data_IF_753132215959
#
_entry.id   IF_753132215959
#
_cell.length_a   1.000
_cell.length_b   1.000
_cell.length_c   1.000
_cell.angle_alpha   90.00
_cell.angle_beta   90.00
_cell.angle_gamma   90.00
#
_symmetry.space_group_name_H-M   'P 1'
#
loop_
_entity.id
_entity.type
_entity.pdbx_description
1 polymer ?
#
# COMPACT_ATOMS: atom_id res chain seq x y z
N UNK A 1 1.86 -15.08 73.27
CA UNK A 1 2.25 -14.16 73.80
C UNK A 1 3.12 -12.58 72.22
N UNK A 2 1.96 -11.89 72.21
CA UNK A 2 1.97 -10.61 72.90
C UNK A 2 2.91 -9.52 72.38
N UNK A 3 2.59 -8.66 71.30
CA UNK A 3 1.68 -7.37 71.52
C UNK A 3 1.69 -6.57 70.25
N UNK A 4 0.58 -5.99 69.59
CA UNK A 4 -0.22 -4.77 69.85
C UNK A 4 0.56 -4.03 69.71
N UNK A 5 0.45 -2.20 68.96
CA UNK A 5 0.73 -1.06 69.04
C UNK A 5 0.53 -0.62 67.92
N UNK A 6 -0.48 -0.15 67.30
CA UNK A 6 -1.29 1.76 67.73
C UNK A 6 -1.07 2.20 67.12
N UNK A 7 -1.58 3.15 66.42
CA UNK A 7 -1.94 4.52 65.84
C UNK A 7 -1.54 6.00 66.51
N UNK A 8 -1.38 6.44 65.53
CA UNK A 8 -1.49 7.91 66.39
C UNK A 8 -1.66 8.49 64.80
N UNK A 9 -3.06 9.45 64.64
CA UNK A 9 -3.52 10.21 64.28
C UNK A 9 -3.01 11.83 64.51
N UNK A 10 -2.45 12.82 63.84
CA UNK A 10 -2.26 14.06 63.92
C UNK A 10 -3.29 15.27 63.42
N UNK A 11 -4.20 15.16 64.59
CA UNK A 11 -5.22 16.72 64.54
C UNK A 11 -4.02 17.97 64.52
N UNK A 12 -4.48 18.89 63.82
CA UNK A 12 -4.25 20.30 63.31
C UNK A 12 -5.62 20.91 64.09
N UNK A 13 -5.20 22.22 64.49
CA UNK A 13 -6.84 22.73 64.73
C UNK A 13 -6.81 24.11 64.22
N UNK A 14 -8.19 24.45 64.20
CA UNK A 14 -8.44 25.51 63.11
C UNK A 14 -8.02 26.77 64.21
N UNK A 15 -7.63 27.57 63.13
CA UNK A 15 -7.23 29.45 63.19
C UNK A 15 -8.18 30.14 62.77
N UNK A 16 -8.50 31.17 63.69
CA UNK A 16 -9.32 32.57 63.47
C UNK A 16 -9.10 32.91 62.62
N UNK A 17 -10.44 33.33 62.00
CA UNK A 17 -10.47 34.83 61.17
C UNK A 17 -10.17 36.30 61.93
N UNK A 18 -9.76 37.11 61.87
CA UNK A 18 -9.85 38.69 62.20
C UNK A 18 -9.53 39.30 60.94
N UNK A 19 -9.62 40.53 61.21
CA UNK A 19 -10.12 41.34 59.97
C UNK A 19 -9.15 42.58 58.75
N UNK A 20 -9.14 42.71 58.10
CA UNK A 20 -8.71 44.07 56.99
C UNK A 20 -7.63 44.85 57.10
N UNK A 21 -7.12 45.26 56.25
CA UNK A 21 -6.60 46.53 55.92
C UNK A 21 -5.82 46.17 54.67
N UNK A 22 -6.28 46.97 53.48
CA UNK A 22 -5.63 47.82 52.66
C UNK A 22 -4.37 47.08 51.49
N UNK A 23 -5.30 46.12 50.51
CA UNK A 23 -4.44 46.06 49.60
C UNK A 23 -4.90 46.17 48.06
N UNK A 24 -6.02 47.00 47.99
CA UNK A 24 -6.65 46.98 46.99
C UNK A 24 -6.14 48.57 45.74
N UNK A 25 -5.00 48.91 46.21
CA UNK A 25 -4.17 49.64 45.08
C UNK A 25 -3.35 49.24 43.63
N UNK A 26 -2.94 47.55 44.72
CA UNK A 26 -1.89 46.67 43.63
C UNK A 26 -2.41 46.08 42.68
N UNK A 27 -3.84 45.38 43.32
CA UNK A 27 -4.25 45.07 41.84
C UNK A 27 -4.87 45.28 41.07
N UNK A 28 -5.71 46.89 40.64
CA UNK A 28 -5.77 47.24 39.54
C UNK A 28 -4.69 47.71 38.78
N UNK A 29 -3.40 47.62 39.39
CA UNK A 29 -2.27 48.65 38.35
C UNK A 29 -1.82 47.14 37.80
N UNK A 30 -1.83 45.81 38.05
CA UNK A 30 -1.76 44.41 37.39
C UNK A 30 -3.06 44.30 36.93
N UNK A 31 -3.89 44.16 36.47
CA UNK A 31 -4.87 44.50 35.76
C UNK A 31 -5.11 45.21 34.88
N UNK A 32 -4.59 46.62 34.82
CA UNK A 32 -4.26 47.68 33.81
C UNK A 32 -3.39 47.32 32.60
N UNK A 33 -2.15 46.76 33.55
CA UNK A 33 -0.88 46.36 32.68
C UNK A 33 -1.26 44.96 31.77
N UNK A 34 -1.75 44.34 32.37
CA UNK A 34 -2.40 42.79 31.85
C UNK A 34 -3.16 43.20 30.28
N UNK A 35 -4.01 44.28 30.20
CA UNK A 35 -4.80 45.07 29.04
C UNK A 35 -4.45 45.59 28.53
N UNK A 36 -3.02 45.97 28.37
CA UNK A 36 -2.53 46.65 27.33
C UNK A 36 -1.76 45.97 26.09
N UNK A 37 -1.40 44.52 26.19
CA UNK A 37 -0.79 43.22 25.60
C UNK A 37 -2.16 42.76 24.96
N UNK A 38 -3.03 42.99 24.61
CA UNK A 38 -4.43 42.33 24.09
C UNK A 38 -5.42 43.01 23.40
N UNK A 39 -4.85 43.61 22.16
CA UNK A 39 -6.37 43.83 21.33
C UNK A 39 -5.25 45.31 20.28
N UNK A 40 -4.79 44.18 19.18
CA UNK A 40 -4.90 45.24 17.96
C UNK A 40 -6.31 43.84 17.83
N UNK A 41 -6.90 45.04 18.02
CA UNK A 41 -8.67 44.65 17.40
C UNK A 41 -8.67 44.62 15.92
N UNK A 42 -8.56 43.49 15.19
CA UNK A 42 -8.65 43.47 13.59
C UNK A 42 -9.85 44.29 13.26
N UNK A 43 -9.72 45.42 12.13
CA UNK A 43 -10.87 46.55 12.15
C UNK A 43 -11.79 46.30 11.56
N UNK A 44 -13.14 46.34 11.96
CA UNK A 44 -14.45 46.04 11.25
C UNK A 44 -14.04 45.74 9.64
N UNK A 45 -13.62 46.81 8.64
CA UNK A 45 -13.14 46.67 7.52
C UNK A 45 -12.01 45.37 7.09
N UNK A 46 -11.23 45.62 8.05
CA UNK A 46 -10.29 44.22 7.77
C UNK A 46 -11.12 43.11 7.78
N UNK A 47 -11.75 42.61 8.76
CA UNK A 47 -12.81 41.35 9.18
C UNK A 47 -13.57 40.97 7.56
N UNK A 48 -14.02 42.21 7.24
CA UNK A 48 -14.99 42.01 6.03
C UNK A 48 -14.16 41.36 4.77
N UNK A 49 -12.95 41.72 4.47
CA UNK A 49 -11.92 41.91 3.52
C UNK A 49 -11.18 39.99 3.49
N UNK A 50 -10.99 40.30 4.95
CA UNK A 50 -11.07 38.61 4.87
C UNK A 50 -11.87 37.66 4.80
N UNK A 51 -12.53 37.57 5.39
CA UNK A 51 -13.97 37.09 5.16
C UNK A 51 -14.08 36.98 3.68
N UNK A 52 -14.59 38.12 2.49
CA UNK A 52 -14.57 37.78 1.26
C UNK A 52 -13.21 37.45 0.64
N UNK A 53 -11.91 37.63 1.19
CA UNK A 53 -11.18 36.75 0.35
C UNK A 53 -11.04 35.77 0.86
N UNK A 54 -11.15 35.18 2.08
CA UNK A 54 -11.10 33.91 2.52
C UNK A 54 -13.25 33.16 1.85
N UNK A 55 -13.63 33.82 1.48
CA UNK A 55 -15.03 33.17 0.88
C UNK A 55 -14.74 33.16 -0.79
N UNK A 56 -13.73 33.69 -1.39
CA UNK A 56 -13.48 33.72 -2.82
C UNK A 56 -12.64 32.16 -3.12
N UNK A 57 -12.05 32.03 -2.09
CA UNK A 57 -10.85 30.73 -2.02
C UNK A 57 -11.57 29.56 -1.78
N UNK A 58 -13.20 30.04 -1.07
CA UNK A 58 -13.93 28.84 -0.90
C UNK A 58 -14.68 27.97 -1.83
N UNK A 59 -15.18 29.31 -2.86
CA UNK A 59 -15.41 29.21 -4.06
C UNK A 59 -14.70 28.58 -5.06
N UNK A 60 -13.67 28.85 -5.23
CA UNK A 60 -12.68 28.56 -6.06
C UNK A 60 -12.42 26.59 -5.77
N UNK A 61 -12.74 26.37 -4.18
CA UNK A 61 -11.72 25.29 -4.25
C UNK A 61 -12.93 23.73 -4.56
N UNK A 62 -11.91 22.99 -5.25
CA UNK A 62 -12.22 22.02 -5.99
C UNK A 62 -13.32 20.99 -5.22
N UNK A 63 -13.97 20.36 -5.82
CA UNK A 63 -15.36 19.45 -4.61
C UNK A 63 -14.10 18.30 -4.63
N UNK A 64 -14.84 17.43 -3.09
CA UNK A 64 -13.27 16.75 -2.58
C UNK A 64 -13.69 15.67 -3.80
N UNK A 65 -12.29 14.98 -3.12
CA UNK A 65 -12.01 13.92 -4.06
C UNK A 65 -13.09 12.80 -4.21
N UNK A 66 -13.46 12.60 -5.25
CA UNK A 66 -14.70 11.30 -5.33
C UNK A 66 -14.64 10.03 -4.33
N UNK A 67 -15.33 9.80 -3.71
CA UNK A 67 -14.95 8.74 -2.79
C UNK A 67 -14.64 7.58 -3.86
N UNK A 68 -14.57 7.49 -4.97
CA UNK A 68 -14.23 6.43 -6.43
C UNK A 68 -12.41 6.84 -6.28
N UNK A 69 -11.94 7.72 -6.13
CA UNK A 69 -10.84 8.36 -6.14
C UNK A 69 -9.66 6.53 -5.64
N UNK A 70 -8.86 6.03 -6.50
CA UNK A 70 -8.07 4.83 -6.14
C UNK A 70 -6.56 5.38 -6.48
N UNK A 71 -6.16 5.96 -6.99
CA UNK A 71 -4.54 6.20 -7.17
C UNK A 71 -3.98 7.59 -7.06
N UNK A 72 -3.42 7.54 -5.93
CA UNK A 72 -2.59 8.07 -5.06
C UNK A 72 -1.25 8.59 -5.40
N UNK A 73 -0.98 9.85 -5.24
CA UNK A 73 0.64 10.42 -4.72
C UNK A 73 0.99 9.40 -3.11
N UNK A 74 1.94 9.17 -2.93
CA UNK A 74 2.74 8.35 -1.80
C UNK A 74 2.88 9.39 -0.81
N UNK A 75 2.14 9.52 0.39
CA UNK A 75 2.55 10.34 1.20
C UNK A 75 3.97 10.49 1.61
N UNK A 76 4.17 11.82 2.42
CA UNK A 76 5.81 11.98 2.68
C UNK A 76 6.04 11.27 3.57
N UNK A 77 5.47 11.00 4.18
CA UNK A 77 5.59 10.36 6.01
C UNK A 77 6.27 8.20 5.35
N UNK A 78 5.25 8.20 4.37
CA UNK A 78 5.92 6.98 4.03
C UNK A 78 7.07 6.82 2.87
N UNK A 79 7.44 7.90 2.24
CA UNK A 79 8.34 7.86 1.51
C UNK A 79 9.93 8.23 1.52
N UNK A 80 9.93 8.88 3.23
CA UNK A 80 11.02 9.31 3.52
C UNK A 80 12.50 8.59 3.60
N UNK A 81 11.59 7.22 4.06
CA UNK A 81 13.03 6.18 4.45
C UNK A 81 13.35 5.87 3.20
N UNK A 82 12.66 5.00 1.94
CA UNK A 82 12.92 4.81 0.90
C UNK A 82 12.41 5.31 -0.50
N UNK A 83 12.32 6.51 -1.11
CA UNK A 83 11.39 7.38 -2.26
C UNK A 83 12.06 6.51 -3.12
N UNK A 84 13.00 5.69 -3.84
CA UNK A 84 13.27 4.89 -4.64
C UNK A 84 12.06 3.49 -5.11
N UNK A 85 11.76 3.56 -3.53
CA UNK A 85 10.66 2.41 -3.93
C UNK A 85 9.62 2.42 -4.22
N UNK A 86 9.18 4.10 -5.00
CA UNK A 86 7.57 4.30 -5.22
C UNK A 86 8.01 4.93 -6.82
N UNK A 87 9.21 4.66 -7.48
CA UNK A 87 9.40 5.67 -8.27
C UNK A 87 9.81 4.50 -9.59
N UNK A 88 9.23 4.51 -10.59
CA UNK A 88 9.69 3.95 -12.11
C UNK A 88 10.93 3.84 -12.15
N UNK A 89 11.66 2.43 -12.59
CA UNK A 89 12.90 2.48 -13.05
C UNK A 89 12.93 2.11 -14.15
N UNK A 90 11.81 1.46 -14.96
CA UNK A 90 12.44 1.09 -16.35
C UNK A 90 11.05 2.05 -17.28
N UNK A 91 9.54 1.85 -16.91
CA UNK A 91 8.32 2.08 -17.51
C UNK A 91 7.72 3.21 -16.60
N UNK A 92 6.99 4.30 -17.52
CA UNK A 92 6.48 5.21 -16.90
C UNK A 92 4.76 4.71 -17.16
N UNK A 93 3.47 4.47 -16.17
CA UNK A 93 2.31 4.29 -16.80
C UNK A 93 1.69 5.97 -16.12
N UNK A 94 0.70 5.91 -16.91
CA UNK A 94 -0.41 6.92 -16.20
C UNK A 94 0.53 8.58 -16.38
N UNK A 95 -0.09 9.51 -15.44
CA UNK A 95 0.20 10.75 -15.93
C UNK A 95 1.31 10.77 -14.98
N UNK A 96 1.46 10.48 -13.76
CA UNK A 96 2.41 11.06 -12.63
C UNK A 96 3.72 10.91 -12.79
N UNK A 97 3.97 10.37 -13.41
CA UNK A 97 5.62 9.74 -13.85
C UNK A 97 6.30 10.31 -15.17
N UNK A 98 4.93 10.58 -16.21
CA UNK A 98 5.39 10.35 -17.84
C UNK A 98 5.95 11.99 -18.32
N UNK A 99 6.08 12.66 -17.33
CA UNK A 99 7.41 13.28 -17.63
C UNK A 99 9.05 13.22 -17.62
N UNK A 100 9.13 12.00 -16.82
CA UNK A 100 10.13 11.44 -16.61
C UNK A 100 11.30 11.30 -17.70
N UNK A 101 12.28 12.16 -17.47
CA UNK A 101 13.43 11.78 -19.29
C UNK A 101 13.97 10.72 -19.17
N UNK A 102 14.31 9.98 -18.45
CA UNK A 102 15.01 8.61 -18.28
C UNK A 102 14.51 7.90 -18.48
N UNK A 103 12.75 7.62 -18.83
CA UNK A 103 11.93 6.19 -19.32
C UNK A 103 11.52 6.67 -20.56
N UNK A 104 11.60 7.82 -21.35
CA UNK A 104 11.34 8.42 -22.34
C UNK A 104 11.57 7.38 -23.36
N UNK A 105 12.96 6.37 -23.27
CA UNK A 105 12.89 5.12 -24.12
C UNK A 105 11.80 4.43 -24.21
N UNK A 106 10.77 4.14 -23.20
CA UNK A 106 10.16 2.84 -23.53
C UNK A 106 8.41 3.67 -24.45
N UNK A 107 8.23 4.74 -24.88
CA UNK A 107 7.46 5.35 -25.38
C UNK A 107 7.60 4.68 -26.59
N UNK A 108 8.70 4.37 -27.39
CA UNK A 108 8.71 3.73 -28.51
C UNK A 108 8.24 2.22 -28.44
N UNK A 109 8.58 1.52 -27.13
CA UNK A 109 8.43 0.61 -27.32
C UNK A 109 6.45 0.23 -26.67
N UNK A 110 5.93 1.09 -26.40
CA UNK A 110 4.36 1.23 -26.01
C UNK A 110 3.30 1.36 -27.35
N UNK A 111 4.51 2.29 -27.96
CA UNK A 111 3.72 2.42 -29.78
C UNK A 111 3.67 1.11 -30.28
N UNK A 112 5.17 0.40 -30.27
CA UNK A 112 5.45 -0.97 -30.89
C UNK A 112 4.50 -1.88 -29.97
N UNK A 113 4.08 -1.92 -29.43
CA UNK A 113 3.51 -3.23 -28.61
C UNK A 113 1.77 -2.95 -28.90
N UNK A 114 1.40 -1.02 -28.74
CA UNK A 114 0.15 -1.28 -29.84
C UNK A 114 0.12 -1.65 -31.15
N UNK A 115 0.95 -1.01 -31.90
CA UNK A 115 1.21 -1.64 -32.97
C UNK A 115 0.98 -3.53 -33.57
N UNK A 116 1.55 -4.32 -32.36
CA UNK A 116 1.26 -5.68 -32.16
C UNK A 116 0.34 -5.90 -32.31
N UNK A 117 -0.39 -4.91 -31.24
CA UNK A 117 -1.80 -5.89 -31.05
C UNK A 117 -3.12 -5.71 -32.13
N UNK A 118 -2.78 -4.18 -32.79
CA UNK A 118 -3.52 -3.61 -34.41
C UNK A 118 -3.42 -4.88 -34.91
N UNK A 119 -2.11 -5.00 -35.39
CA UNK A 119 -1.72 -6.06 -36.20
C UNK A 119 -2.19 -7.82 -36.07
N UNK A 120 -2.84 -8.17 -35.12
CA UNK A 120 -2.93 -9.40 -34.55
C UNK A 120 -4.16 -9.56 -34.97
N UNK A 121 -4.98 -8.47 -34.84
CA UNK A 121 -6.83 -8.81 -35.11
C UNK A 121 -6.62 -10.05 -36.60
N UNK A 122 -7.62 -10.58 -36.42
CA UNK A 122 -8.01 -11.64 -37.37
C UNK A 122 -8.52 -10.83 -39.02
N UNK A 123 -7.23 -11.09 -40.37
CA UNK A 123 -8.92 -10.20 -41.69
C UNK A 123 -10.16 -10.11 -41.49
N UNK A 124 -10.77 -11.08 -41.23
CA UNK A 124 -12.06 -11.05 -41.34
C UNK A 124 -13.18 -10.51 -40.26
N UNK A 125 -12.52 -10.39 -39.36
CA UNK A 125 -13.54 -10.38 -37.94
C UNK A 125 -13.11 -8.71 -38.13
N UNK A 126 -14.20 -7.82 -37.53
CA UNK A 126 -14.12 -6.51 -37.29
C UNK A 126 -12.72 -5.51 -37.13
N UNK A 127 -11.96 -5.37 -37.81
CA UNK A 127 -10.82 -4.99 -37.45
C UNK A 127 -10.81 -3.61 -36.51
N UNK A 128 -10.14 -3.58 -35.34
CA UNK A 128 -10.24 -2.93 -33.97
C UNK A 128 -9.11 -1.84 -34.97
N UNK A 129 -10.04 -0.72 -35.13
CA UNK A 129 -9.51 0.79 -35.53
C UNK A 129 -8.98 1.47 -34.48
N UNK A 130 -8.07 1.64 -34.58
CA UNK A 130 -7.24 3.00 -33.59
C UNK A 130 -8.47 3.88 -33.03
N UNK A 131 -9.42 3.87 -34.42
CA UNK A 131 -10.65 5.26 -33.94
C UNK A 131 -11.73 4.40 -32.84
N UNK A 132 -11.90 3.23 -33.34
CA UNK A 132 -12.76 2.73 -31.70
C UNK A 132 -12.42 2.62 -31.00
N UNK A 133 -10.60 2.65 -30.21
CA UNK A 133 -10.20 2.72 -29.44
C UNK A 133 -10.18 3.99 -28.50
N UNK A 134 -9.90 4.75 -29.45
CA UNK A 134 -10.02 6.71 -29.04
C UNK A 134 -11.34 7.14 -28.66
N UNK A 135 -12.35 6.22 -29.33
CA UNK A 135 -13.90 6.87 -29.04
C UNK A 135 -14.39 6.25 -27.60
N UNK A 136 -13.84 4.88 -27.31
CA UNK A 136 -14.02 4.20 -26.32
C UNK A 136 -13.00 4.95 -24.74
N UNK A 137 -11.87 4.83 -24.81
CA UNK A 137 -11.44 5.48 -23.77
C UNK A 137 -11.82 6.99 -23.53
N UNK A 138 -12.23 7.75 -24.70
CA UNK A 138 -12.76 9.35 -25.07
C UNK A 138 -14.07 9.43 -24.24
N UNK A 139 -14.70 8.16 -24.33
CA UNK A 139 -16.45 8.06 -23.37
C UNK A 139 -16.09 8.04 -21.58
N UNK A 140 -14.99 7.38 -21.30
CA UNK A 140 -14.65 7.23 -20.28
C UNK A 140 -13.91 8.20 -19.12
N UNK A 141 -13.28 9.48 -20.40
CA UNK A 141 -12.36 10.20 -20.03
C UNK A 141 -12.35 11.13 -18.48
N UNK A 142 -13.52 10.93 -18.41
CA UNK A 142 -13.68 12.12 -17.03
C UNK A 142 -13.52 11.09 -16.05
N UNK A 143 -14.33 10.09 -15.55
CA UNK A 143 -14.28 8.84 -14.39
C UNK A 143 -12.78 8.57 -14.62
N UNK A 144 -12.03 8.28 -15.76
CA UNK A 144 -10.18 7.68 -15.53
C UNK A 144 -9.50 8.77 -14.65
N UNK A 145 -10.19 10.62 -14.81
CA UNK A 145 -9.35 11.61 -14.33
C UNK A 145 -9.74 11.38 -12.66
N UNK A 146 -10.96 11.32 -12.21
CA UNK A 146 -11.79 11.09 -10.96
C UNK A 146 -11.31 9.51 -10.11
N UNK A 147 -10.43 8.77 -10.97
CA UNK A 147 -9.91 8.20 -10.68
C UNK A 147 -8.47 8.60 -9.23
N UNK A 148 -7.76 9.29 -9.80
CA UNK A 148 -6.42 10.16 -9.31
C UNK A 148 -7.46 10.94 -8.08
N UNK A 149 -6.29 10.89 -7.15
CA UNK A 149 -6.52 11.96 -6.11
C UNK A 149 -6.53 13.39 -5.95
N UNK A 150 -5.51 13.54 -7.23
CA UNK A 150 -5.24 14.64 -7.64
C UNK A 150 -5.22 15.22 -8.61
N UNK A 151 -5.30 16.39 -9.24
CA UNK A 151 -5.93 16.83 -10.16
C UNK A 151 -4.96 16.93 -11.38
N UNK A 152 -5.12 15.95 -12.66
CA UNK A 152 -4.45 15.61 -13.73
C UNK A 152 -4.39 16.74 -14.72
N UNK A 153 -3.46 17.83 -14.60
CA UNK A 153 -3.11 19.29 -15.50
C UNK A 153 -2.72 18.40 -16.74
N UNK A 154 -2.98 17.36 -17.54
CA UNK A 154 -3.03 16.92 -18.53
C UNK A 154 -4.05 17.19 -19.89
N UNK A 155 -3.73 17.80 -20.68
CA UNK A 155 -4.39 18.07 -22.50
C UNK A 155 -5.04 16.79 -22.14
N UNK A 156 -6.75 16.92 -22.82
CA UNK A 156 -7.42 15.76 -22.84
C UNK A 156 -7.05 14.82 -24.23
N UNK A 157 -6.65 15.91 -25.33
CA UNK A 157 -6.50 14.67 -26.29
C UNK A 157 -4.94 13.81 -25.66
N UNK A 158 -3.54 13.96 -24.73
CA UNK A 158 -2.62 13.54 -24.11
C UNK A 158 -3.04 13.22 -23.61
N UNK A 159 -4.13 12.93 -22.64
CA UNK A 159 -4.44 12.10 -21.82
C UNK A 159 -5.01 10.80 -22.03
N UNK A 160 -5.78 10.74 -23.48
CA UNK A 160 -6.70 9.71 -24.22
C UNK A 160 -5.57 9.10 -25.13
N UNK A 161 -4.50 9.78 -25.03
CA UNK A 161 -3.23 9.16 -25.73
C UNK A 161 -2.44 8.08 -24.88
N UNK A 162 -1.95 8.67 -23.94
CA UNK A 162 -1.54 8.26 -22.95
C UNK A 162 -2.13 7.15 -22.38
N UNK A 163 -3.69 7.00 -21.93
CA UNK A 163 -4.29 5.92 -21.47
C UNK A 163 -4.46 4.65 -22.35
N UNK A 164 -4.44 5.24 -23.63
CA UNK A 164 -4.26 3.39 -24.73
C UNK A 164 -2.93 3.31 -24.75
N UNK A 165 -2.34 3.74 -24.65
CA UNK A 165 -0.74 3.62 -25.35
C UNK A 165 -0.51 2.54 -24.07
N UNK A 166 -0.27 3.16 -22.78
CA UNK A 166 0.09 2.47 -21.28
C UNK A 166 -1.08 1.11 -20.99
N UNK A 167 -2.27 1.44 -21.46
CA UNK A 167 -2.99 0.13 -21.88
C UNK A 167 -2.92 -1.09 -22.11
N UNK A 168 -3.00 -0.79 -23.09
CA UNK A 168 -1.73 -1.37 -24.67
C UNK A 168 -0.61 -2.20 -24.27
N UNK A 169 0.17 -1.64 -23.75
CA UNK A 169 1.43 -1.83 -23.57
C UNK A 169 1.29 -2.62 -21.78
N UNK A 170 0.57 -2.95 -21.46
CA UNK A 170 -0.12 -3.48 -19.54
C UNK A 170 -0.48 -4.67 -20.55
N UNK A 171 -1.22 -5.05 -21.17
CA UNK A 171 -2.21 -5.86 -21.75
C UNK A 171 -1.15 -6.71 -22.36
N UNK A 172 -0.09 -6.25 -23.50
CA UNK A 172 0.69 -7.02 -24.65
C UNK A 172 1.69 -7.31 -23.48
N UNK A 173 2.58 -6.63 -22.52
CA UNK A 173 3.27 -7.51 -21.55
C UNK A 173 2.90 -7.98 -21.03
N UNK A 174 1.45 -8.37 -19.97
CA UNK A 174 0.97 -9.36 -19.49
C UNK A 174 1.02 -10.47 -20.21
N UNK A 175 0.38 -10.26 -21.36
CA UNK A 175 0.28 -11.35 -22.28
C UNK A 175 1.19 -12.11 -22.71
N UNK A 176 2.73 -11.34 -23.09
CA UNK A 176 3.61 -11.81 -23.62
C UNK A 176 4.65 -12.80 -21.83
N UNK A 177 4.09 -11.86 -20.84
CA UNK A 177 4.80 -12.23 -19.63
C UNK A 177 4.56 -13.60 -19.52
N UNK A 178 2.91 -14.35 -19.39
CA UNK A 178 2.29 -15.27 -19.28
C UNK A 178 2.72 -16.45 -19.52
N UNK A 179 3.00 -16.21 -21.06
CA UNK A 179 3.47 -17.14 -22.51
C UNK A 179 4.47 -17.24 -22.35
N UNK A 180 5.29 -17.05 -20.88
CA UNK A 180 7.08 -17.08 -21.13
C UNK A 180 7.66 -16.24 -22.86
N UNK A 181 6.66 -15.54 -23.42
CA UNK A 181 7.08 -14.94 -25.02
C UNK A 181 8.18 -13.99 -24.43
N UNK A 182 8.83 -13.15 -23.34
CA UNK A 182 9.66 -12.96 -23.25
C UNK A 182 11.66 -13.25 -24.17
N UNK A 183 11.40 -14.63 -24.25
CA UNK A 183 12.36 -15.45 -24.45
C UNK A 183 12.54 -15.62 -26.56
N UNK A 184 11.32 -14.73 -27.04
CA UNK A 184 11.47 -14.88 -28.68
C UNK A 184 11.73 -13.71 -28.97
N UNK A 185 12.86 -14.19 -29.97
CA UNK A 185 13.22 -13.58 -31.35
C UNK A 185 13.75 -12.22 -30.94
N UNK A 186 15.06 -12.20 -31.61
CA UNK A 186 16.09 -11.41 -31.18
C UNK A 186 15.40 -10.09 -32.30
N UNK A 187 14.83 -10.82 -33.32
CA UNK A 187 14.09 -9.97 -34.35
C UNK A 187 13.19 -9.22 -33.84
N UNK A 188 12.46 -9.53 -33.17
CA UNK A 188 11.40 -8.84 -32.78
C UNK A 188 11.29 -7.83 -31.16
N UNK A 189 12.29 -8.39 -30.47
CA UNK A 189 12.81 -7.68 -28.87
C UNK A 189 13.07 -6.57 -29.08
N UNK A 190 11.82 -5.32 -29.08
CA UNK A 190 12.24 -3.98 -29.15
C UNK A 190 12.54 -3.67 -27.63
N UNK A 191 11.93 -4.82 -26.65
CA UNK A 191 12.73 -5.00 -25.15
C UNK A 191 14.28 -5.52 -24.83
N UNK A 192 15.32 -4.64 -24.86
CA UNK A 192 16.71 -5.71 -24.62
C UNK A 192 16.29 -7.54 -23.96
N UNK A 193 17.11 -8.01 -24.82
CA UNK A 193 15.90 -9.40 -24.30
C UNK A 193 17.12 -9.43 -23.08
N UNK A 194 17.37 -8.74 -21.91
CA UNK A 194 17.55 -8.71 -20.60
C UNK A 194 17.11 -9.16 -19.31
N UNK A 195 16.86 -10.77 -19.24
CA UNK A 195 16.74 -11.56 -18.55
C UNK A 195 15.88 -10.98 -16.85
N UNK A 196 16.80 -9.34 -16.35
CA UNK A 196 15.80 -8.82 -15.35
C UNK A 196 14.82 -7.49 -15.90
N UNK A 197 14.92 -7.56 -17.12
CA UNK A 197 13.84 -6.29 -17.52
C UNK A 197 12.53 -7.04 -17.46
N UNK A 198 11.89 -7.57 -17.83
CA UNK A 198 10.70 -8.41 -17.60
C UNK A 198 10.09 -8.05 -15.75
N UNK A 199 10.88 -8.28 -15.03
CA UNK A 199 10.84 -8.88 -13.89
C UNK A 199 10.51 -7.20 -12.91
N UNK A 200 11.19 -6.11 -13.95
CA UNK A 200 11.56 -4.46 -13.69
C UNK A 200 10.14 -4.24 -13.83
N UNK A 201 9.68 -4.34 -14.83
CA UNK A 201 8.74 -4.05 -15.47
C UNK A 201 7.63 -4.28 -14.68
N UNK A 202 7.31 -5.37 -13.99
CA UNK A 202 6.61 -5.65 -13.54
C UNK A 202 6.69 -5.12 -12.18
N UNK A 203 7.36 -4.79 -11.71
CA UNK A 203 7.33 -4.02 -10.28
C UNK A 203 7.61 -2.68 -10.57
N UNK A 204 7.90 -2.26 -11.67
CA UNK A 204 6.97 -0.65 -12.10
C UNK A 204 5.70 -0.71 -12.15
N UNK A 205 4.80 -1.80 -12.78
CA UNK A 205 3.81 -1.80 -12.95
C UNK A 205 2.59 -2.07 -11.21
N UNK A 206 3.51 -2.50 -10.40
CA UNK A 206 2.92 -2.31 -9.18
C UNK A 206 2.74 -1.10 -8.16
N UNK A 207 3.45 -0.20 -8.42
CA UNK A 207 3.48 1.07 -7.88
C UNK A 207 2.61 1.62 -8.17
N UNK A 208 2.21 2.45 -6.51
CA UNK A 208 0.80 3.01 -6.50
C UNK A 208 1.14 4.27 -7.45
N UNK A 209 1.98 5.22 -7.82
CA UNK A 209 2.05 5.68 -8.29
C UNK A 209 2.12 6.11 -10.17
N UNK A 210 1.82 4.25 -10.09
CA UNK A 210 2.55 4.25 -11.52
C UNK A 210 1.24 3.53 -12.42
N UNK A 211 0.04 3.67 -12.18
CA UNK A 211 -1.27 2.95 -12.23
C UNK A 211 -1.92 3.83 -13.44
N UNK A 212 -2.80 2.91 -14.25
CA UNK A 212 -4.06 3.56 -14.94
C UNK A 212 -5.46 3.28 -14.56
N UNK A 213 -6.79 3.71 -14.63
CA UNK A 213 -7.64 2.45 -14.08
C UNK A 213 -8.13 1.76 -14.78
N UNK A 214 -8.50 0.53 -13.97
CA UNK A 214 -9.17 -0.40 -14.28
C UNK A 214 -10.04 -0.29 -15.59
N UNK A 215 -11.19 0.33 -15.63
CA UNK A 215 -12.23 0.73 -16.68
C UNK A 215 -11.38 1.15 -17.84
N UNK A 216 -10.15 1.41 -17.84
CA UNK A 216 -9.72 1.55 -19.13
C UNK A 216 -8.92 0.16 -19.86
N UNK A 217 -8.38 -0.46 -18.88
CA UNK A 217 -7.80 -1.91 -18.97
C UNK A 217 -9.07 -2.89 -19.56
N UNK A 218 -10.40 -2.79 -18.74
CA UNK A 218 -11.20 -3.93 -19.18
C UNK A 218 -11.74 -3.38 -20.50
N UNK A 219 -12.14 -2.53 -20.72
CA UNK A 219 -12.48 -1.42 -21.61
C UNK A 219 -11.44 -1.83 -22.84
N UNK A 220 -10.30 -1.31 -22.74
CA UNK A 220 -9.50 -2.11 -24.00
C UNK A 220 -8.91 -3.66 -24.40
N UNK A 221 -8.82 -4.67 -23.22
CA UNK A 221 -9.25 -5.75 -22.72
C UNK A 221 -10.44 -6.33 -24.15
N UNK A 222 -11.42 -5.79 -23.70
CA UNK A 222 -12.30 -6.77 -24.49
C UNK A 222 -12.81 -5.54 -25.91
N UNK A 223 -12.42 -5.29 -26.30
CA UNK A 223 -11.89 -4.65 -27.61
C UNK A 223 -11.25 -5.15 -28.18
N UNK A 224 -10.18 -6.47 -27.50
CA UNK A 224 -9.15 -6.59 -28.45
C UNK A 224 -9.64 -8.53 -28.18
N UNK A 225 -9.97 -8.77 -29.13
CA UNK A 225 -10.53 -10.46 -29.14
C UNK A 225 -9.07 -11.24 -29.13
N UNK A 226 -8.55 -10.67 -29.67
CA UNK A 226 -6.71 -11.20 -29.97
C UNK A 226 -6.28 -11.69 -28.61
N UNK A 227 -6.64 -11.24 -27.78
CA UNK A 227 -6.05 -11.49 -26.07
C UNK A 227 -7.00 -12.48 -25.34
N UNK A 228 -7.98 -13.00 -25.71
CA UNK A 228 -8.84 -13.30 -24.93
C UNK A 228 -8.22 -15.36 -25.55
N UNK A 229 -8.24 -16.03 -24.90
CA UNK A 229 -8.08 -17.70 -25.09
C UNK A 229 -8.94 -18.28 -24.35
N UNK A 230 -9.05 -19.72 -24.21
CA UNK A 230 -10.32 -20.54 -23.58
C UNK A 230 -9.79 -20.45 -22.07
N UNK A 231 -8.15 -20.30 -21.63
CA UNK A 231 -7.74 -19.89 -20.11
C UNK A 231 -7.52 -18.76 -19.99
N UNK A 232 -8.20 -17.58 -20.74
CA UNK A 232 -8.22 -16.55 -20.16
C UNK A 232 -9.03 -15.53 -21.34
N UNK A 233 -10.38 -15.90 -20.18
CA UNK A 233 -11.58 -15.14 -21.38
C UNK A 233 -12.20 -13.52 -20.43
N UNK A 234 -11.39 -13.45 -19.27
CA UNK A 234 -11.62 -12.24 -18.62
C UNK A 234 -10.02 -11.30 -18.60
N UNK A 235 -10.11 -10.51 -17.97
CA UNK A 235 -9.04 -9.68 -17.81
C UNK A 235 -8.17 -9.67 -16.18
N UNK A 236 -9.18 -10.37 -15.35
CA UNK A 236 -8.35 -10.78 -14.08
C UNK A 236 -7.89 -12.44 -14.31
N UNK A 237 -8.01 -13.17 -15.11
CA UNK A 237 -7.42 -14.50 -15.66
C UNK A 237 -6.16 -14.01 -16.50
N UNK A 238 -5.72 -13.34 -17.32
CA UNK A 238 -4.74 -12.41 -17.84
C UNK A 238 -3.68 -11.96 -16.10
N UNK A 239 -4.33 -10.94 -15.29
CA UNK A 239 -3.57 -10.51 -14.65
C UNK A 239 -3.27 -11.58 -13.96
N UNK A 240 -4.01 -12.25 -13.20
CA UNK A 240 -4.04 -13.06 -11.70
C UNK A 240 -2.86 -14.58 -12.28
N UNK A 241 -2.91 -14.94 -13.50
CA UNK A 241 -2.13 -15.65 -14.23
C UNK A 241 -0.31 -15.22 -14.25
N UNK A 242 -0.92 -14.10 -14.63
CA UNK A 242 0.86 -13.58 -15.08
C UNK A 242 1.57 -13.31 -13.34
N UNK A 243 0.58 -12.64 -12.53
CA UNK A 243 1.02 -11.74 -11.06
C UNK A 243 1.78 -13.51 -10.40
N UNK A 244 1.03 -14.35 -10.56
CA UNK A 244 1.30 -15.88 -9.91
C UNK A 244 2.64 -16.61 -9.87
N UNK A 245 3.18 -15.15 -11.52
CA UNK A 245 5.31 -15.74 -11.44
C UNK A 245 5.55 -15.15 -10.38
N UNK A 246 4.90 -14.23 -10.11
CA UNK A 246 5.73 -13.57 -8.41
C UNK A 246 6.19 -14.32 -7.63
N UNK A 247 5.71 -15.57 -7.45
CA UNK A 247 5.55 -16.12 -6.35
C UNK A 247 5.09 -16.34 -5.27
N UNK A 248 4.44 -15.49 -4.71
CA UNK A 248 3.39 -14.93 -3.57
C UNK A 248 1.96 -15.09 -3.72
N UNK A 249 1.42 -15.95 -4.73
CA UNK A 249 -0.16 -16.72 -5.11
C UNK A 249 0.09 -18.17 -5.18
N UNK A 250 -1.04 -18.66 -4.48
CA UNK A 250 -1.48 -19.75 -5.20
C UNK A 250 -2.26 -19.77 -6.21
N UNK A 251 -2.16 -20.63 -6.85
CA UNK A 251 -2.12 -21.02 -8.67
C UNK A 251 -4.00 -20.33 -8.68
N UNK A 252 -4.59 -20.62 -7.92
CA UNK A 252 -6.22 -20.56 -7.44
C UNK A 252 -6.76 -19.26 -7.11
N UNK A 253 -6.24 -18.14 -6.43
CA UNK A 253 -5.91 -16.93 -6.07
C UNK A 253 -6.87 -15.92 -7.37
N UNK A 254 -8.45 -16.28 -7.18
CA UNK A 254 -9.32 -15.80 -8.15
C UNK A 254 -9.99 -14.55 -6.79
N UNK A 255 -10.20 -13.09 -7.14
CA UNK A 255 -11.25 -11.72 -6.80
C UNK A 255 -12.24 -12.14 -7.62
N UNK A 256 -13.21 -12.01 -6.60
CA UNK A 256 -14.93 -11.61 -7.31
C UNK A 256 -14.88 -10.42 -7.41
N UNK A 257 -14.40 -9.49 -6.59
CA UNK A 257 -14.49 -8.34 -6.89
C UNK A 257 -14.02 -7.37 -8.08
N UNK A 258 -14.86 -6.38 -8.09
CA UNK A 258 -14.34 -5.36 -8.73
C UNK A 258 -12.74 -4.41 -8.85
N UNK A 259 -12.31 -4.68 -9.78
CA UNK A 259 -10.76 -3.63 -9.66
C UNK A 259 -11.21 -2.24 -9.79
N UNK A 260 -9.91 -1.15 -9.20
CA UNK A 260 -9.94 0.15 -9.07
C UNK A 260 -8.44 0.49 -9.82
N UNK A 261 -7.47 -0.42 -10.22
CA UNK A 261 -6.22 -0.64 -11.00
C UNK A 261 -5.58 -1.93 -10.76
N UNK A 262 -4.29 -1.90 -11.50
CA UNK A 262 -3.37 -2.94 -11.72
C UNK A 262 -3.20 -3.39 -9.90
N UNK A 263 -2.26 -2.82 -8.95
CA UNK A 263 -2.05 -2.86 -7.79
C UNK A 263 -3.26 -3.32 -7.16
N UNK A 264 -4.05 -2.91 -6.99
CA UNK A 264 -5.81 -3.19 -6.42
C UNK A 264 -5.72 -4.39 -6.64
N UNK A 265 -5.85 -4.92 -8.20
CA UNK A 265 -6.03 -6.32 -8.74
C UNK A 265 -5.23 -7.30 -7.42
N UNK A 266 -3.87 -6.85 -7.47
CA UNK A 266 -2.95 -7.73 -6.69
C UNK A 266 -2.74 -7.68 -5.68
N UNK A 267 -3.55 -6.81 -4.60
CA UNK A 267 -4.42 -6.65 -3.11
C UNK A 267 -5.16 -7.54 -3.06
N UNK A 268 -6.17 -7.46 -4.00
CA UNK A 268 -7.38 -8.35 -3.81
C UNK A 268 -7.00 -9.69 -4.02
N UNK A 269 -6.49 -10.10 -5.01
CA UNK A 269 -5.59 -11.27 -4.73
C UNK A 269 -5.25 -12.39 -3.37
N UNK A 270 -4.15 -11.28 -3.08
CA UNK A 270 -3.52 -11.77 -1.83
C UNK A 270 -4.59 -11.73 -0.78
N UNK A 271 -5.33 -11.01 -0.62
CA UNK A 271 -6.30 -11.07 0.37
C UNK A 271 -7.37 -11.92 0.21
N UNK A 272 -8.21 -11.83 -0.75
CA UNK A 272 -9.20 -12.77 -1.09
C UNK A 272 -9.30 -14.26 -0.79
N UNK A 273 -8.01 -14.39 -0.47
CA UNK A 273 -8.09 -15.71 -0.20
C UNK A 273 -7.48 -16.29 1.31
N UNK A 274 -7.52 -15.08 1.85
CA UNK A 274 -6.88 -14.84 3.30
C UNK A 274 -8.20 -15.21 4.18
N UNK A 275 -8.18 -15.93 5.55
CA UNK A 275 -8.65 -16.66 6.33
C UNK A 275 -8.77 -16.26 7.99
N UNK A 276 -8.22 -15.06 7.61
CA UNK A 276 -7.92 -14.02 8.85
C UNK A 276 -9.08 -13.23 9.00
N UNK A 277 -10.16 -13.78 10.23
CA UNK A 277 -10.93 -12.82 10.46
C UNK A 277 -10.63 -11.58 11.59
N UNK A 278 -11.38 -10.49 10.57
CA UNK A 278 -10.83 -9.10 11.60
C UNK A 278 -11.35 -8.78 12.59
N UNK A 279 -10.46 -8.34 14.01
CA UNK A 279 -11.21 -8.31 15.07
C UNK A 279 -12.23 -7.38 14.81
N UNK A 280 -13.22 -7.56 15.85
CA UNK A 280 -14.04 -6.37 16.35
C UNK A 280 -13.56 -5.09 17.02
N UNK A 281 -12.70 -5.02 17.41
CA UNK A 281 -11.43 -3.82 18.17
C UNK A 281 -10.39 -3.55 17.30
N UNK A 282 -10.38 -2.68 16.67
CA UNK A 282 -8.87 -2.67 16.26
C UNK A 282 -7.98 -2.32 17.32
N UNK A 283 -6.71 -3.20 17.64
CA UNK A 283 -5.58 -2.89 19.01
C UNK A 283 -4.61 -3.02 17.94
N UNK A 284 -4.07 -1.45 18.61
CA UNK A 284 -2.84 -0.91 18.13
C UNK A 284 -1.46 -2.11 18.25
N UNK A 285 -0.76 -2.40 17.45
CA UNK A 285 -0.03 -3.36 17.58
C UNK A 285 0.93 -3.04 18.82
N UNK A 286 1.15 -1.95 19.00
CA UNK A 286 2.28 -1.46 20.23
C UNK A 286 2.20 -1.87 21.49
N UNK A 287 0.90 -2.35 21.75
CA UNK A 287 0.10 -3.10 22.60
C UNK A 287 0.42 -4.78 23.07
N UNK A 288 0.98 -5.44 22.25
CA UNK A 288 0.68 -6.80 22.32
C UNK A 288 2.11 -7.04 22.34
N UNK A 289 2.62 -7.80 23.42
CA UNK A 289 3.92 -8.41 23.34
C UNK A 289 4.14 -9.28 22.29
N UNK A 290 5.08 -9.46 21.15
CA UNK A 290 5.42 -10.06 20.61
C UNK A 290 7.01 -10.88 20.30
N UNK A 291 7.31 -12.13 20.63
CA UNK A 291 8.88 -12.89 20.93
C UNK A 291 9.11 -12.66 19.16
N UNK A 292 10.44 -12.55 19.18
CA UNK A 292 11.15 -13.18 17.80
C UNK A 292 11.12 -14.09 17.69
N UNK A 293 11.27 -14.83 16.56
CA UNK A 293 11.19 -16.30 16.14
C UNK A 293 11.85 -17.47 17.32
N UNK A 294 13.64 -16.38 17.31
CA UNK A 294 14.92 -17.35 17.98
C UNK A 294 14.01 -17.43 19.14
N UNK A 295 13.37 -16.45 19.89
CA UNK A 295 12.74 -16.10 21.31
C UNK A 295 11.73 -17.34 21.19
N UNK A 296 10.80 -17.30 20.38
CA UNK A 296 9.74 -18.72 20.14
C UNK A 296 10.67 -20.27 19.92
N UNK A 297 11.25 -20.14 19.53
CA UNK A 297 11.65 -21.13 19.24
C UNK A 297 12.72 -21.76 20.58
N UNK A 298 13.55 -20.46 21.50
CA UNK A 298 13.75 -21.29 22.57
C UNK A 298 12.94 -21.51 23.43
N UNK A 299 11.54 -21.18 23.68
CA UNK A 299 10.58 -21.40 24.17
C UNK A 299 9.57 -22.79 23.82
N UNK A 300 10.27 -23.56 23.09
CA UNK A 300 9.64 -24.98 22.69
C UNK A 300 8.90 -24.52 20.99
N UNK A 301 8.49 -23.64 20.79
CA UNK A 301 7.65 -23.68 19.49
C UNK A 301 8.35 -23.58 18.14
N UNK A 302 7.72 -24.51 17.43
CA UNK A 302 8.02 -25.16 16.03
C UNK A 302 7.63 -23.99 14.85
N UNK A 303 8.54 -23.92 14.08
CA UNK A 303 7.82 -23.37 12.54
C UNK A 303 8.05 -24.05 11.51
N UNK A 304 6.82 -24.29 11.01
CA UNK A 304 6.58 -25.34 9.60
C UNK A 304 6.20 -24.87 8.35
N UNK A 305 6.42 -24.90 7.31
CA UNK A 305 6.13 -24.21 6.35
C UNK A 305 4.90 -24.74 5.90
N UNK A 306 3.99 -23.85 5.45
CA UNK A 306 2.50 -24.53 4.40
C UNK A 306 2.99 -24.63 3.16
N UNK A 307 2.89 -25.69 2.38
CA UNK A 307 2.64 -25.32 1.07
C UNK A 307 1.16 -24.63 0.19
N UNK A 308 1.34 -24.32 -0.65
CA UNK A 308 -0.02 -23.50 -1.40
C UNK A 308 -1.05 -22.97 -0.93
N UNK A 309 -0.83 -22.15 0.29
CA UNK A 309 -1.52 -21.31 1.14
C UNK A 309 -1.19 -19.83 0.71
N UNK A 310 -2.19 -19.06 0.98
CA UNK A 310 -1.83 -18.13 1.05
C UNK A 310 -1.25 -17.26 1.83
N UNK A 311 -0.12 -16.28 1.91
CA UNK A 311 1.48 -15.72 2.48
C UNK A 311 0.68 -15.40 4.29
N UNK A 312 -0.97 -14.80 3.84
CA UNK A 312 -1.32 -14.07 4.91
C UNK A 312 -1.87 -14.94 6.31
N UNK A 313 -2.29 -16.34 5.85
CA UNK A 313 -2.63 -17.23 6.66
C UNK A 313 -1.92 -18.00 7.72
N UNK A 314 -1.39 -17.36 8.70
CA UNK A 314 -0.45 -17.81 9.78
C UNK A 314 -1.45 -18.45 10.78
N UNK A 315 -0.97 -19.73 11.15
CA UNK A 315 -1.80 -20.78 11.90
C UNK A 315 -0.85 -20.93 13.11
N UNK A 316 -1.74 -20.80 14.40
CA UNK A 316 -0.78 -21.65 15.74
C UNK A 316 -1.78 -22.72 15.96
N UNK A 317 -1.07 -23.82 15.85
CA UNK A 317 -1.64 -25.49 16.38
C UNK A 317 -1.21 -26.06 17.64
N UNK A 318 -1.04 -25.87 18.47
CA UNK A 318 -0.30 -26.64 20.08
C UNK A 318 0.88 -25.25 20.17
N UNK A 319 1.99 -26.04 19.87
CA UNK A 319 3.22 -25.46 19.95
C UNK A 319 3.80 -25.17 18.53
N UNK A 320 3.16 -25.46 17.35
CA UNK A 320 3.66 -25.34 15.69
C UNK A 320 2.89 -24.10 15.30
N UNK A 321 3.62 -23.02 14.64
CA UNK A 321 3.33 -22.01 13.80
C UNK A 321 3.72 -22.23 12.70
N UNK A 322 2.73 -22.53 11.90
CA UNK A 322 2.37 -22.82 10.16
C UNK A 322 2.34 -21.43 9.48
N UNK A 323 3.74 -21.48 8.55
CA UNK A 323 3.86 -20.56 7.72
C UNK A 323 3.54 -20.94 6.19
N UNK A 324 2.96 -19.71 5.66
CA UNK A 324 3.08 -20.07 4.19
C UNK A 324 4.50 -19.46 3.46
N UNK A 325 5.30 -20.23 2.52
CA UNK A 325 6.47 -19.81 2.05
C UNK A 325 6.20 -18.42 1.30
N UNK A 326 7.56 -17.81 1.83
CA UNK A 326 7.57 -16.30 0.87
C UNK A 326 8.77 -16.09 0.04
N UNK A 327 8.95 -15.78 -1.00
CA UNK A 327 9.68 -15.64 -1.71
C UNK A 327 10.34 -14.12 -1.49
N UNK A 328 11.75 -14.14 -1.23
CA UNK A 328 11.89 -12.53 -0.88
C UNK A 328 13.02 -12.17 -1.97
N UNK A 329 12.80 -11.11 -2.55
CA UNK A 329 13.84 -10.48 -3.27
C UNK A 329 13.99 -9.48 -3.72
N UNK A 330 15.03 -8.67 -4.31
CA UNK A 330 15.20 -7.31 -4.46
C UNK A 330 14.03 -6.18 -4.90
N UNK A 331 13.33 -6.75 -5.52
CA UNK A 331 11.72 -6.29 -5.97
C UNK A 331 10.89 -6.31 -4.51
N UNK A 332 10.92 -7.22 -3.78
CA UNK A 332 9.77 -7.54 -2.50
C UNK A 332 9.32 -6.17 -1.95
N UNK A 333 10.54 -5.35 -1.49
CA UNK A 333 10.53 -4.41 -0.28
C UNK A 333 9.33 -2.97 -1.38
N UNK A 334 10.00 -2.73 -2.33
CA UNK A 334 9.23 -1.93 -2.82
C UNK A 334 7.73 -2.48 -3.18
N UNK A 335 7.60 -3.72 -3.84
CA UNK A 335 5.89 -4.17 -3.45
C UNK A 335 5.51 -4.21 -2.42
N UNK A 336 5.61 -4.26 -1.03
CA UNK A 336 5.60 -4.35 0.27
C UNK A 336 4.88 -2.62 0.29
N UNK A 337 5.86 -2.08 0.40
CA UNK A 337 6.02 -0.22 0.28
C UNK A 337 4.68 0.43 -0.53
N UNK A 338 4.66 -0.36 -1.45
CA UNK A 338 3.05 0.34 -2.28
C UNK A 338 1.98 -0.34 -2.11
N UNK A 339 2.06 -1.77 -1.93
CA UNK A 339 0.43 -1.67 -1.18
C UNK A 339 0.25 -1.92 0.16
N UNK A 340 1.53 -1.25 1.07
CA UNK A 340 1.38 -0.59 2.14
C UNK A 340 0.83 0.71 2.39
N UNK A 341 1.18 1.36 1.77
CA UNK A 341 1.11 2.87 1.04
C UNK A 341 -0.54 3.08 0.40
N UNK A 342 -0.80 2.23 -0.18
CA UNK A 342 -2.38 2.18 -0.58
C UNK A 342 -3.62 1.77 0.33
N UNK A 343 -3.57 0.59 1.08
CA UNK A 343 -3.89 0.62 2.38
C UNK A 343 -3.83 1.55 3.23
N UNK A 344 -3.26 2.62 3.33
CA UNK A 344 -3.32 4.00 4.38
C UNK A 344 -3.60 4.80 3.16
N UNK A 345 -3.78 5.15 2.04
CA UNK A 345 -4.53 5.79 1.00
C UNK A 345 -5.97 5.64 0.94
N UNK A 346 -6.18 4.30 0.93
CA UNK A 346 -7.67 4.17 0.36
C UNK A 346 -7.88 3.53 1.86
N UNK A 347 -9.18 4.52 2.31
CA UNK A 347 -10.10 4.25 3.48
C UNK A 347 -11.37 2.99 3.70
N UNK A 348 -11.57 2.56 2.05
CA UNK A 348 -12.00 1.61 1.90
C UNK A 348 -11.79 0.36 2.19
N UNK A 349 -10.04 0.03 1.82
CA UNK A 349 -9.07 -0.97 2.42
C UNK A 349 -8.70 -1.25 4.16
N UNK A 350 -8.73 -2.55 4.09
CA UNK A 350 -8.48 -3.20 5.37
C UNK A 350 -6.55 -3.06 5.45
N UNK A 351 -6.04 -3.32 6.80
CA UNK A 351 -4.39 -3.36 6.69
C UNK A 351 -4.15 -4.76 6.89
N UNK A 352 -4.87 -5.65 5.91
CA UNK A 352 -4.31 -7.27 5.77
C UNK A 352 -2.76 -7.12 5.49
N UNK A 353 -2.00 -6.35 4.54
CA UNK A 353 -0.73 -6.68 4.23
C UNK A 353 0.21 -5.74 4.98
N UNK A 354 -0.22 -4.55 5.66
CA UNK A 354 -0.01 -4.18 6.96
C UNK A 354 0.32 -4.49 7.94
N UNK A 355 -0.92 -5.54 8.62
CA UNK A 355 -1.17 -6.35 9.68
C UNK A 355 0.49 -7.59 9.48
N UNK A 356 0.18 -8.03 8.37
CA UNK A 356 1.41 -9.26 7.74
C UNK A 356 2.81 -8.80 7.98
N UNK A 357 3.15 -6.96 7.23
CA UNK A 357 4.71 -7.00 7.25
C UNK A 357 4.59 -6.10 9.14
N UNK A 358 3.73 -6.00 9.26
CA UNK A 358 4.11 -5.71 10.91
C UNK A 358 4.18 -7.27 11.82
N UNK A 359 3.65 -8.11 11.16
CA UNK A 359 3.91 -9.27 12.73
C UNK A 359 5.72 -9.55 11.85
N UNK A 360 6.25 -10.29 10.60
CA UNK A 360 6.93 -10.03 10.17
C UNK A 360 8.11 -9.04 10.64
N UNK A 361 7.94 -8.01 11.17
CA UNK A 361 9.09 -6.97 11.60
C UNK A 361 9.16 -7.86 13.03
N UNK A 362 7.91 -7.79 13.71
CA UNK A 362 7.88 -8.26 15.53
C UNK A 362 8.66 -9.64 15.02
N UNK A 363 8.72 -10.51 14.04
CA UNK A 363 8.99 -12.29 14.25
C UNK A 363 10.25 -12.08 14.02
N UNK A 364 11.33 -10.88 13.13
CA UNK A 364 12.44 -11.50 12.45
C UNK A 364 13.61 -10.15 13.26
N UNK A 365 13.59 -9.98 14.52
CA UNK A 365 14.19 -8.87 14.66
C UNK A 365 15.75 -9.37 14.64
N UNK A 366 16.51 -10.15 14.00
CA UNK A 366 17.67 -10.37 13.97
C UNK A 366 18.07 -10.87 12.82
N UNK A 367 19.32 -11.37 12.03
CA UNK A 367 19.77 -12.46 11.46
C UNK A 367 19.45 -13.84 11.41
N UNK A 368 19.47 -14.53 13.07
CA UNK A 368 19.75 -15.47 13.46
C UNK A 368 17.84 -16.11 13.23
N UNK A 369 17.09 -15.07 13.59
CA UNK A 369 15.66 -15.43 13.48
C UNK A 369 14.74 -15.33 11.25
N UNK A 370 16.04 -14.62 10.95
CA UNK A 370 15.74 -15.02 9.46
C UNK A 370 16.43 -16.22 8.81
N UNK A 371 17.32 -17.06 9.49
CA UNK A 371 18.01 -17.82 9.44
C UNK A 371 17.52 -19.07 9.75
N UNK A 372 16.89 -19.06 10.77
CA UNK A 372 16.02 -20.08 11.16
C UNK A 372 14.50 -20.32 10.34
N UNK A 373 13.82 -19.27 10.51
CA UNK A 373 13.29 -19.26 9.11
C UNK A 373 13.09 -19.77 7.58
N UNK A 374 14.69 -19.56 7.01
CA UNK A 374 15.49 -20.02 5.86
C UNK A 374 15.76 -21.66 6.11
N UNK A 375 16.34 -21.68 7.23
CA UNK A 375 16.18 -23.37 8.15
C UNK A 375 15.13 -24.23 7.38
N UNK A 376 13.89 -23.60 7.90
CA UNK A 376 12.66 -24.27 7.71
C UNK A 376 11.73 -24.08 6.16
N UNK A 377 12.28 -23.46 5.29
CA UNK A 377 12.10 -23.46 3.67
C UNK A 377 10.77 -22.44 4.16
N UNK A 378 10.69 -21.18 5.40
CA UNK A 378 9.24 -20.22 4.87
C UNK A 378 10.07 -19.30 4.40
N UNK A 379 11.47 -18.87 4.32
CA UNK A 379 11.54 -17.84 3.51
C UNK A 379 12.87 -18.63 2.58
N UNK A 380 12.05 -18.42 1.21
CA UNK A 380 12.84 -18.70 -0.07
C UNK A 380 13.83 -17.38 -0.36
N UNK A 381 14.32 -17.75 -1.30
CA UNK A 381 15.91 -17.00 -1.37
C UNK A 381 15.73 -15.63 -2.46
N UNK A 382 17.03 -14.73 -2.07
CA UNK A 382 17.55 -13.88 -2.94
C UNK A 382 18.37 -12.97 -2.25
N UNK A 383 18.06 -12.75 -0.98
CA UNK A 383 18.64 -11.97 -0.04
C UNK A 383 19.66 -12.93 1.08
N UNK A 384 20.87 -12.18 1.68
CA UNK A 384 21.39 -12.72 2.69
C UNK A 384 20.37 -12.20 4.22
N UNK A 385 20.75 -12.83 5.06
CA UNK A 385 20.01 -12.82 6.51
C UNK A 385 19.76 -11.47 6.99
N UNK A 386 21.03 -10.73 6.81
CA UNK A 386 21.42 -9.46 7.09
C UNK A 386 20.24 -8.44 6.28
N UNK A 387 20.10 -8.78 5.04
CA UNK A 387 19.63 -7.64 4.13
C UNK A 387 18.19 -8.17 4.53
N UNK A 388 17.52 -9.47 4.76
CA UNK A 388 16.28 -9.65 5.03
C UNK A 388 16.26 -8.82 6.39
N UNK A 389 16.69 -9.12 7.08
CA UNK A 389 16.67 -8.75 8.86
C UNK A 389 16.43 -6.74 8.75
N UNK A 390 17.21 -6.61 8.16
CA UNK A 390 17.49 -5.40 7.81
C UNK A 390 16.02 -4.35 7.05
N UNK A 391 15.91 -5.35 5.75
CA UNK A 391 14.19 -4.91 5.44
C UNK A 391 12.93 -4.68 6.04
N UNK A 392 13.01 -5.71 6.30
CA UNK A 392 12.25 -6.16 7.53
C UNK A 392 11.81 -4.70 8.65
N UNK A 393 13.11 -4.34 9.18
CA UNK A 393 13.20 -3.56 10.27
C UNK A 393 12.83 -1.63 9.59
N UNK A 394 13.44 -1.99 8.06
CA UNK A 394 13.17 -0.53 7.52
C UNK A 394 11.79 -0.86 6.89
N UNK A 395 10.95 -1.65 6.33
CA UNK A 395 9.53 -1.91 6.28
C UNK A 395 8.43 -1.13 6.83
N UNK A 396 8.78 -1.56 8.53
CA UNK A 396 7.85 -0.82 9.62
C UNK A 396 8.08 0.37 10.59
N UNK A 397 8.95 1.09 10.05
CA UNK A 397 9.38 2.25 10.59
C UNK A 397 8.61 2.82 10.45
N UNK A 398 7.94 3.63 9.09
CA UNK A 398 6.70 4.25 9.48
C UNK A 398 5.17 3.96 9.21
N UNK A 399 5.06 2.62 9.74
CA UNK A 399 4.25 2.16 9.55
C UNK A 399 3.30 2.02 10.68
N UNK A 400 2.03 2.97 10.79
CA UNK A 400 0.72 2.83 11.70
C UNK A 400 -0.10 1.94 11.61
N UNK A 401 -0.02 1.03 12.25
CA UNK A 401 -0.64 -0.45 12.39
C UNK A 401 -1.95 -0.20 13.28
N UNK A 402 -3.15 0.98 12.82
CA UNK A 402 -4.39 0.93 13.79
C UNK A 402 -4.87 -0.33 14.00
N UNK A 403 -4.91 -1.31 13.03
CA UNK A 403 -5.75 -2.80 13.33
C UNK A 403 -4.91 -3.93 12.83
N UNK A 404 -4.25 -4.10 13.74
CA UNK A 404 -3.77 -5.41 14.09
C UNK A 404 -4.17 -6.75 13.86
N UNK A 405 -3.93 -7.73 12.98
CA UNK A 405 -5.15 -8.54 12.65
C UNK A 405 -4.95 -10.02 13.24
N UNK A 406 -3.51 -10.32 13.58
CA UNK A 406 -3.07 -11.36 14.09
C UNK A 406 -3.42 -11.32 15.87
N UNK A 407 -3.82 -9.95 16.44
CA UNK A 407 -4.20 -10.02 17.97
C UNK A 407 -4.36 -11.56 18.21
N UNK A 408 -5.20 -12.62 17.96
CA UNK A 408 -5.36 -13.85 18.49
C UNK A 408 -4.18 -14.48 18.62
N UNK A 409 -3.75 -14.76 17.43
CA UNK A 409 -2.32 -15.07 17.34
C UNK A 409 -1.68 -15.35 18.73
N UNK A 410 -0.73 -13.87 18.12
CA UNK A 410 -0.01 -13.51 19.51
C UNK A 410 -0.47 -13.30 20.73
N UNK A 411 -1.79 -13.17 21.46
CA UNK A 411 -2.20 -13.39 22.25
C UNK A 411 -2.57 -14.84 23.24
N UNK A 412 -2.41 -15.86 21.77
CA UNK A 412 -2.69 -17.47 22.09
C UNK A 412 -1.00 -17.96 22.42
N UNK A 413 0.07 -17.14 21.60
CA UNK A 413 1.44 -17.85 21.41
C UNK A 413 1.88 -17.17 23.15
N UNK A 414 1.56 -16.23 23.65
CA UNK A 414 1.68 -15.91 24.79
C UNK A 414 1.36 -16.10 26.23
N UNK A 415 0.15 -16.53 25.60
CA UNK A 415 -0.65 -17.27 26.91
C UNK A 415 0.19 -18.68 27.24
N UNK A 416 0.60 -19.75 26.06
CA UNK A 416 1.03 -21.16 25.81
C UNK A 416 2.84 -21.28 26.83
N UNK A 417 3.38 -19.36 25.74
CA UNK A 417 4.36 -19.18 26.41
C UNK A 417 5.05 -18.97 27.85
N UNK A 418 3.84 -18.34 28.46
CA UNK A 418 3.69 -17.88 29.58
C UNK A 418 3.82 -19.24 30.87
N UNK A 419 2.83 -20.07 30.27
CA UNK A 419 2.06 -21.42 31.07
C UNK A 419 3.70 -22.36 31.44
N UNK A 420 4.57 -22.25 30.82
CA UNK A 420 5.35 -22.90 31.21
C UNK A 420 6.87 -22.36 32.06
N UNK A 421 6.67 -21.19 32.28
CA UNK A 421 7.56 -20.59 33.27
C UNK A 421 7.15 -20.88 34.59
#
# INVERSE_FOLDING_TARGET
MGATSSTSAGNYPPEKCSPASNTSRRHDDLMANSNRNMQTSIGTEDVEEIASWIQGKLSEMPSPPSHECSIFRVPNGLRRHNEKAFVPQVVSIGPFHHENKELKGMEKIKLWYLKCLLNRAPAEETVVSLVCLVKAVGSTEQDCRESYAEEVDVPRKKFIEMMILDGCFILEFLCRYQKDLMAIRVEEALVPNTSWMPRKILADLLLLENQIPWCVLDCLFNLMPCLKTESCSRLDDLVSSSLSKYGMFPPSARSSQTHKHLLDCFRNCLVGSCTITRPNCLVPLKRIPIWSVTELHQHGFKFIAEDGENILNIKLENYKIKMPAIVIEENTESMFRNLIAYEHCDPSKGYEITSYAALLYCLIKSPADALLLKERDIIQIGLSNEDIASFLNRLYNDICCLGFLYTDLCERVNMIGVSDV
#
